data_IF_055693157176
#
_entry.id   IF_055693157176
#
_cell.length_a   1.000
_cell.length_b   1.000
_cell.length_c   1.000
_cell.angle_alpha   90.00
_cell.angle_beta   90.00
_cell.angle_gamma   90.00
#
_symmetry.space_group_name_H-M   'P 1'
#
loop_
_entity.id
_entity.type
_entity.pdbx_description
1 polymer ?
#
# COMPACT_ATOMS: atom_id res chain seq x y z
N UNK A 1 -1.88 18.57 -5.91
CA UNK A 1 -2.11 19.90 -4.99
C UNK A 1 -2.29 19.78 -4.04
N UNK A 2 -1.87 20.80 -2.72
CA UNK A 2 -2.00 20.25 -1.52
C UNK A 2 -2.96 20.28 -1.20
N UNK A 3 -4.36 20.79 -1.78
CA UNK A 3 -5.27 20.70 -1.18
C UNK A 3 -6.52 19.38 -1.55
N UNK A 4 -5.55 18.50 -2.11
CA UNK A 4 -6.41 17.16 -3.03
C UNK A 4 -5.91 15.92 -2.39
N UNK A 5 -6.61 14.95 -2.50
CA UNK A 5 -5.52 13.45 -1.79
C UNK A 5 -4.72 13.19 -3.22
N UNK A 6 -3.63 12.86 -2.49
CA UNK A 6 -2.76 11.89 -3.26
C UNK A 6 -3.36 11.12 -3.87
N UNK A 7 -2.52 10.81 -5.18
CA UNK A 7 -2.94 10.55 -5.91
C UNK A 7 -2.68 8.45 -5.90
N UNK A 8 -3.63 7.60 -5.78
CA UNK A 8 -3.41 6.21 -5.34
C UNK A 8 -2.71 6.09 -6.60
N UNK A 9 -1.95 4.71 -6.05
CA UNK A 9 -1.02 4.20 -7.12
C UNK A 9 -1.01 2.55 -6.94
N UNK A 10 -0.20 1.93 -7.73
CA UNK A 10 -0.09 0.27 -7.48
C UNK A 10 1.95 0.21 -6.95
N UNK A 11 1.61 -0.38 -6.23
CA UNK A 11 3.55 -0.98 -5.65
C UNK A 11 3.31 -2.01 -6.06
N UNK A 12 2.78 -3.08 -6.14
CA UNK A 12 2.91 -4.33 -6.68
C UNK A 12 2.07 -5.32 -6.91
N UNK A 13 2.46 -6.08 -7.68
CA UNK A 13 1.48 -7.11 -8.98
C UNK A 13 2.10 -8.39 -8.70
N UNK A 14 1.22 -9.71 -8.03
CA UNK A 14 1.90 -11.13 -8.34
C UNK A 14 1.14 -11.72 -8.22
N UNK A 15 1.06 -13.44 -9.37
CA UNK A 15 0.10 -14.25 -9.16
C UNK A 15 0.31 -14.66 -8.12
N UNK A 16 -0.72 -15.35 -7.57
CA UNK A 16 -0.99 -16.40 -6.79
C UNK A 16 -0.88 -17.82 -6.72
N UNK A 17 -0.47 -18.58 -5.66
CA UNK A 17 -0.69 -20.21 -6.42
C UNK A 17 -2.03 -20.43 -6.15
N UNK A 18 -2.92 -19.56 -6.17
CA UNK A 18 -4.43 -20.02 -6.27
C UNK A 18 -5.03 -19.60 -7.73
N UNK A 19 -4.08 -19.15 -8.80
CA UNK A 19 -4.06 -18.35 -9.66
C UNK A 19 -5.07 -17.08 -9.63
N UNK A 20 -4.80 -16.55 -8.87
CA UNK A 20 -5.62 -14.92 -8.39
C UNK A 20 -4.51 -14.01 -8.81
N UNK A 21 -5.23 -13.02 -9.19
CA UNK A 21 -4.27 -11.81 -9.28
C UNK A 21 -4.03 -10.77 -8.26
N UNK A 22 -2.89 -10.33 -7.47
CA UNK A 22 -2.95 -9.92 -6.57
C UNK A 22 -2.47 -8.34 -6.51
N UNK A 23 -3.39 -7.61 -6.29
CA UNK A 23 -2.58 -5.87 -6.26
C UNK A 23 -2.78 -5.22 -5.08
N UNK A 24 -1.22 -5.07 -4.63
CA UNK A 24 -0.85 -3.94 -3.40
C UNK A 24 -0.68 -2.85 -4.11
N UNK A 25 -1.92 -1.96 -3.41
CA UNK A 25 -2.12 -0.54 -4.02
C UNK A 25 -1.89 0.48 -2.82
N UNK A 26 -1.15 1.91 -2.43
CA UNK A 26 -1.87 2.69 -2.04
C UNK A 26 -3.04 3.97 -2.67
N UNK A 27 -3.79 4.48 -1.51
CA UNK A 27 -4.72 4.88 -1.79
C UNK A 27 -4.31 6.31 -0.19
N UNK A 28 -5.03 7.26 -0.68
CA UNK A 28 -5.16 8.57 0.12
C UNK A 28 -5.90 7.70 1.97
N UNK A 29 -5.19 8.04 2.89
CA UNK A 29 -5.94 7.97 4.08
C UNK A 29 -6.50 9.04 4.33
N UNK A 30 -8.13 8.80 4.73
CA UNK A 30 -9.05 10.12 5.11
C UNK A 30 -8.82 11.12 5.72
N UNK A 31 -7.91 11.28 6.62
CA UNK A 31 -6.69 12.30 7.12
C UNK A 31 -5.39 12.55 6.29
N UNK A 32 -4.96 12.12 5.23
CA UNK A 32 -4.56 12.16 4.34
C UNK A 32 -3.21 13.70 4.68
N UNK A 33 -3.96 14.50 4.59
CA UNK A 33 -3.91 16.30 4.49
C UNK A 33 -2.84 16.30 5.81
N UNK A 34 -2.77 15.16 6.98
CA UNK A 34 -2.02 15.25 8.35
C UNK A 34 -0.27 14.81 8.10
N UNK A 35 -0.41 13.84 6.85
CA UNK A 35 1.14 13.40 6.26
C UNK A 35 1.32 14.03 5.65
N UNK A 36 1.33 15.45 4.98
CA UNK A 36 1.66 16.36 4.33
C UNK A 36 2.88 17.09 5.24
N UNK A 37 3.39 17.75 4.30
CA UNK A 37 4.74 18.73 4.87
C UNK A 37 4.28 20.15 4.07
N UNK A 38 5.46 21.38 4.57
CA UNK A 38 4.96 22.88 3.79
C UNK A 38 4.79 22.19 1.99
N UNK A 39 4.24 23.67 1.73
CA UNK A 39 4.41 23.36 0.39
C UNK A 39 5.00 24.50 -0.45
N UNK A 40 5.94 23.91 -1.17
CA UNK A 40 6.73 24.58 -1.98
C UNK A 40 6.13 24.72 -3.56
N UNK A 41 6.25 26.11 -3.82
CA UNK A 41 5.83 25.98 -5.20
C UNK A 41 4.44 25.23 -5.86
N UNK A 42 3.37 25.58 -5.00
CA UNK A 42 2.75 24.97 -5.24
C UNK A 42 2.66 23.12 -4.82
N UNK A 43 3.81 22.52 -4.69
CA UNK A 43 3.68 21.15 -4.10
C UNK A 43 4.07 20.56 -3.00
N UNK A 44 2.94 19.77 -2.15
CA UNK A 44 3.57 19.61 -0.18
C UNK A 44 4.24 17.94 -0.86
N UNK A 45 5.49 18.30 0.14
CA UNK A 45 6.36 16.53 -0.06
C UNK A 45 5.37 15.90 1.29
N UNK A 46 5.55 14.68 1.03
CA UNK A 46 5.06 13.81 2.11
C UNK A 46 5.94 13.02 3.16
N UNK A 47 6.38 13.99 4.12
CA UNK A 47 6.81 14.03 5.69
C UNK A 47 6.37 12.44 6.45
N UNK A 48 5.39 11.94 6.61
CA UNK A 48 4.55 11.13 7.21
C UNK A 48 3.84 10.28 6.68
N UNK A 49 4.25 9.52 5.48
CA UNK A 49 4.01 8.38 4.52
C UNK A 49 2.67 7.45 4.92
N UNK A 50 3.10 6.98 6.50
CA UNK A 50 2.02 6.31 7.05
C UNK A 50 0.34 7.29 7.68
N UNK A 51 0.85 8.49 7.69
CA UNK A 51 -0.38 9.40 7.77
C UNK A 51 -1.02 9.93 6.61
N UNK A 52 -0.47 9.70 5.27
CA UNK A 52 -0.79 10.19 3.96
C UNK A 52 -1.55 9.10 3.06
N UNK A 53 -1.09 7.80 3.30
CA UNK A 53 -1.44 6.92 2.78
C UNK A 53 -2.02 5.82 3.40
N UNK A 54 -3.04 5.05 2.92
CA UNK A 54 -3.43 3.33 3.11
C UNK A 54 -3.07 2.72 2.10
N UNK A 55 -2.59 0.99 2.79
CA UNK A 55 -2.45 0.09 1.88
C UNK A 55 -3.63 -0.36 1.78
N UNK A 56 -4.16 -0.37 0.21
CA UNK A 56 -5.27 -1.51 -0.28
C UNK A 56 -4.83 -2.89 -1.12
N UNK A 57 -5.41 -4.15 -0.42
CA UNK A 57 -4.51 -5.58 -1.23
C UNK A 57 -5.91 -5.86 -1.88
N UNK A 58 -5.46 -6.10 -3.16
CA UNK A 58 -7.25 -6.74 -3.78
C UNK A 58 -6.83 -8.07 -4.23
N UNK A 59 -7.10 -8.91 -3.87
CA UNK A 59 -7.13 -10.26 -5.17
C UNK A 59 -8.59 -10.06 -6.09
N UNK A 60 -8.03 -10.63 -7.80
CA UNK A 60 -8.73 -10.29 -8.05
C UNK A 60 -8.84 -11.32 -9.17
N UNK A 61 -9.55 -11.78 -10.66
CA UNK A 61 -9.62 -12.93 -11.27
C UNK A 61 -9.39 -12.28 -12.37
N UNK A 62 -8.22 -12.65 -12.77
CA UNK A 62 -6.78 -12.52 -14.08
C UNK A 62 -7.89 -12.57 -15.43
N UNK A 63 -8.81 -13.06 -15.51
CA UNK A 63 -9.96 -13.30 -16.92
C UNK A 63 -10.36 -12.10 -16.33
N UNK A 64 -11.53 -11.85 -15.92
CA UNK A 64 -12.06 -10.23 -15.95
C UNK A 64 -11.61 -9.49 -15.45
N UNK A 65 -10.82 -9.41 -14.35
CA UNK A 65 -10.29 -8.56 -13.76
C UNK A 65 -10.95 -7.74 -12.78
N UNK A 66 -11.78 -9.01 -12.31
CA UNK A 66 -13.03 -8.30 -11.05
C UNK A 66 -12.26 -8.83 -9.76
N UNK A 67 -12.92 -7.76 -9.11
CA UNK A 67 -12.31 -7.64 -7.41
C UNK A 67 -12.91 -9.18 -6.60
N UNK A 68 -12.27 -10.07 -6.00
CA UNK A 68 -12.93 -11.49 -5.30
C UNK A 68 -12.76 -11.12 -4.00
N UNK A 69 -11.44 -10.25 -3.44
CA UNK A 69 -11.79 -9.94 -2.17
C UNK A 69 -10.57 -8.54 -2.07
N UNK A 70 -11.39 -7.72 -1.25
CA UNK A 70 -10.32 -6.54 -0.75
C UNK A 70 -10.07 -6.46 0.54
N UNK A 71 -8.93 -6.09 0.96
CA UNK A 71 -8.80 -5.76 2.52
C UNK A 71 -7.86 -4.47 2.18
N UNK A 72 -7.94 -3.66 3.33
CA UNK A 72 -7.06 -1.81 3.65
C UNK A 72 -6.49 -1.90 4.73
N UNK A 73 -5.19 -1.49 5.18
CA UNK A 73 -4.29 -1.27 6.02
C UNK A 73 -4.42 -0.11 6.33
N UNK A 74 -4.46 0.18 7.54
CA UNK A 74 -4.26 2.07 8.22
C UNK A 74 -2.66 2.22 7.83
N UNK A 75 -1.98 1.65 7.61
CA UNK A 75 -0.48 1.93 7.22
C UNK A 75 -0.49 1.76 5.60
N UNK A 76 1.33 2.22 5.43
CA UNK A 76 1.84 2.26 3.82
C UNK A 76 2.78 0.93 4.25
N UNK A 77 2.40 0.10 3.32
CA UNK A 77 3.48 -0.75 2.51
C UNK A 77 3.93 -0.91 1.30
N UNK A 78 4.72 0.23 1.13
CA UNK A 78 4.97 0.66 -0.28
C UNK A 78 5.41 -0.40 -1.49
N UNK A 79 5.91 -1.50 -0.40
CA UNK A 79 6.65 -2.37 -1.39
C UNK A 79 6.24 -3.79 -1.67
N UNK A 80 5.63 -4.51 -2.60
CA UNK A 80 5.95 -6.45 -2.50
C UNK A 80 7.48 -6.71 -2.67
N UNK A 81 7.74 -7.34 -1.97
CA UNK A 81 9.50 -7.66 -2.03
C UNK A 81 9.20 -9.47 -2.22
N UNK A 82 8.51 -10.53 -2.79
CA UNK A 82 8.00 -11.41 -3.20
C UNK A 82 6.52 -11.53 -2.82
N UNK A 83 6.50 -12.98 -3.88
CA UNK A 83 4.67 -13.08 -3.91
C UNK A 83 4.40 -12.87 -2.10
N UNK A 84 3.36 -12.33 -2.30
CA UNK A 84 2.51 -12.72 -0.58
C UNK A 84 3.27 -11.85 0.64
N UNK A 85 4.48 -11.41 0.16
CA UNK A 85 4.93 -10.55 1.11
C UNK A 85 5.02 -8.77 1.05
N UNK A 86 4.48 -8.29 1.71
CA UNK A 86 4.62 -6.41 1.68
C UNK A 86 5.75 -6.37 2.44
N UNK A 87 6.53 -5.18 1.86
CA UNK A 87 7.13 -4.72 3.00
C UNK A 87 7.28 -3.02 3.17
N UNK A 88 7.65 -2.75 4.03
CA UNK A 88 7.76 -1.18 4.85
C UNK A 88 8.50 -0.95 5.48
N UNK A 89 9.78 0.24 5.04
CA UNK A 89 10.84 0.52 5.39
C UNK A 89 11.10 1.35 7.03
N UNK A 90 11.67 1.49 7.98
CA UNK A 90 11.57 1.98 8.63
C UNK A 90 12.88 2.68 8.73
N UNK A 91 12.79 4.16 9.22
CA UNK A 91 14.03 5.02 9.58
C UNK A 91 14.18 4.60 10.80
N UNK A 92 15.57 4.38 10.98
CA UNK A 92 16.20 4.37 12.51
C UNK A 92 17.50 5.17 12.45
N UNK A 93 18.08 4.91 13.51
CA UNK A 93 19.10 5.76 14.15
C UNK A 93 20.19 5.72 13.21
N UNK A 94 21.04 6.82 12.46
CA UNK A 94 22.18 6.63 11.72
C UNK A 94 21.87 6.57 10.78
N UNK A 95 20.85 6.64 10.22
CA UNK A 95 20.58 6.59 8.60
C UNK A 95 20.21 4.75 8.09
N UNK A 96 20.00 4.54 8.88
CA UNK A 96 19.73 3.04 8.42
C UNK A 96 18.59 2.75 8.25
N UNK A 97 17.69 1.78 7.77
CA UNK A 97 16.55 1.22 7.72
C UNK A 97 16.41 -0.57 8.06
N UNK A 98 15.52 -0.49 9.20
CA UNK A 98 15.09 -1.44 9.63
C UNK A 98 13.44 -1.87 8.51
N UNK A 99 13.66 -3.13 7.88
CA UNK A 99 12.29 -3.78 6.69
C UNK A 99 11.21 -4.27 7.65
N UNK A 100 10.11 -3.73 7.77
CA UNK A 100 9.09 -4.91 8.58
C UNK A 100 8.42 -5.58 7.48
N UNK A 101 8.65 -6.72 7.37
CA UNK A 101 7.93 -7.50 6.57
C UNK A 101 6.59 -8.50 7.38
N UNK A 102 5.43 -8.29 6.46
CA UNK A 102 4.20 -9.05 6.52
C UNK A 102 3.57 -9.78 5.08
N UNK A 103 3.62 -11.24 5.88
CA UNK A 103 3.03 -12.32 4.75
C UNK A 103 1.84 -11.84 5.23
N UNK A 104 0.85 -11.95 3.50
CA UNK A 104 -0.40 -11.77 3.58
C UNK A 104 -0.96 -12.88 2.61
N UNK A 105 -2.14 -13.58 3.20
CA UNK A 105 -2.72 -14.93 2.88
C UNK A 105 -4.34 -14.41 3.18
N UNK A 106 -4.67 -15.05 1.88
CA UNK A 106 -6.23 -14.77 1.89
C UNK A 106 -6.57 -16.30 2.36
N UNK A 107 -7.92 -16.13 3.35
CA UNK A 107 -8.51 -16.97 3.81
C UNK A 107 -9.75 -17.38 3.57
N UNK A 108 -9.83 -18.55 2.60
CA UNK A 108 -10.95 -19.31 1.95
C UNK A 108 -11.35 -19.87 3.21
N UNK A 109 -12.77 -19.28 3.98
CA UNK A 109 -13.31 -20.10 4.93
C UNK A 109 -13.77 -21.51 3.96
N UNK A 110 -13.34 -22.73 4.50
CA UNK A 110 -13.72 -23.91 3.74
C UNK A 110 -15.29 -24.39 4.66
N UNK A 111 -15.83 -25.09 3.59
CA UNK A 111 -17.28 -25.67 3.92
C UNK A 111 -18.46 -25.38 4.00
#
# INVERSE_FOLDING_TARGET
GPDRPPQPAVQGIWLGADGRLWVLGKVADPEWASGLGPVVNGTASILRPDDAFDTVLEVRDPATGAVIAAARFDRLYPFAVEPGVAMRPLVIEGGWFRAELTEVVAITEGH
#
